data_IF_296055421419
#
_entry.id   IF_296055421419
#
_cell.length_a   1.000
_cell.length_b   1.000
_cell.length_c   1.000
_cell.angle_alpha   90.00
_cell.angle_beta   90.00
_cell.angle_gamma   90.00
#
_symmetry.space_group_name_H-M   'P 1'
#
loop_
_entity.id
_entity.type
_entity.pdbx_description
1 polymer ?
#
# COMPACT_ATOMS: atom_id res chain seq x y z
N UNK A 1 -46.23 3.80 2.81
CA UNK A 1 -45.88 3.69 1.60
C UNK A 1 -44.28 3.14 2.37
N UNK A 2 -43.76 2.77 0.91
CA UNK A 2 -41.97 2.56 1.68
C UNK A 2 -40.99 3.89 1.03
N UNK A 3 -40.30 3.96 2.32
CA UNK A 3 -39.46 4.80 1.88
C UNK A 3 -38.24 4.57 1.86
N UNK A 4 -37.88 4.22 0.31
CA UNK A 4 -36.61 4.15 -0.60
C UNK A 4 -35.63 4.83 -0.36
N UNK A 5 -34.90 4.79 0.78
CA UNK A 5 -33.64 5.24 1.09
C UNK A 5 -32.73 5.12 0.14
N UNK A 6 -32.43 6.07 -0.76
CA UNK A 6 -31.59 6.28 -1.98
C UNK A 6 -30.14 6.41 -1.50
N UNK A 7 -29.30 5.01 -1.47
CA UNK A 7 -27.92 5.42 -0.59
C UNK A 7 -26.88 6.90 -0.91
N UNK A 8 -26.43 7.69 -0.58
CA UNK A 8 -25.94 8.42 -0.97
C UNK A 8 -24.78 8.33 -1.52
N UNK A 9 -24.65 8.88 -2.89
CA UNK A 9 -23.64 8.15 -3.71
C UNK A 9 -22.40 9.40 -3.15
N UNK A 10 -21.73 8.74 -2.38
CA UNK A 10 -20.70 9.53 -1.49
C UNK A 10 -19.53 10.03 -2.78
N UNK A 11 -19.19 11.13 -3.01
CA UNK A 11 -18.69 11.43 -4.32
C UNK A 11 -16.68 11.07 -3.87
N UNK A 12 -16.86 9.74 -4.09
CA UNK A 12 -15.43 9.31 -4.09
C UNK A 12 -14.67 10.28 -5.48
N UNK A 13 -13.94 11.04 -4.95
CA UNK A 13 -12.92 12.27 -5.53
C UNK A 13 -11.86 10.83 -5.73
N UNK A 14 -11.41 10.24 -7.30
CA UNK A 14 -10.40 9.40 -7.59
C UNK A 14 -9.40 10.30 -7.25
N UNK A 15 -8.64 8.96 -6.18
CA UNK A 15 -7.84 8.93 -5.60
C UNK A 15 -7.03 8.88 -6.54
N UNK A 16 -6.02 9.69 -8.08
CA UNK A 16 -5.08 9.52 -8.79
C UNK A 16 -3.64 9.58 -8.94
N UNK A 17 -3.03 8.71 -7.52
CA UNK A 17 -1.47 8.39 -7.15
C UNK A 17 -0.45 7.96 -7.73
N UNK A 18 0.59 8.59 -8.65
CA UNK A 18 1.17 7.93 -9.50
C UNK A 18 2.89 8.25 -8.23
N UNK A 19 3.55 7.24 -7.69
CA UNK A 19 4.89 7.43 -7.13
C UNK A 19 5.66 6.80 -8.20
N UNK A 20 6.64 7.06 -8.30
CA UNK A 20 8.24 6.72 -9.20
C UNK A 20 9.49 6.77 -8.29
N UNK A 21 9.77 5.25 -8.32
CA UNK A 21 11.36 5.36 -7.31
C UNK A 21 12.24 4.17 -8.21
N UNK A 22 13.29 5.00 -8.18
CA UNK A 22 14.55 4.05 -8.73
C UNK A 22 14.80 2.89 -7.76
N UNK A 23 15.09 1.85 -7.91
CA UNK A 23 15.27 0.79 -7.55
C UNK A 23 15.96 -0.20 -8.38
N UNK A 24 17.04 -1.31 -6.86
CA UNK A 24 17.57 -2.24 -8.04
C UNK A 24 16.67 -3.12 -9.04
N UNK A 25 17.19 -3.14 -10.21
CA UNK A 25 16.61 -3.84 -11.27
C UNK A 25 15.86 -5.41 -11.20
N UNK A 26 15.13 -5.76 -11.49
CA UNK A 26 14.73 -7.38 -11.69
C UNK A 26 15.88 -7.79 -12.63
N UNK A 27 16.97 -7.47 -13.54
CA UNK A 27 18.05 -8.45 -14.15
C UNK A 27 19.13 -8.74 -12.58
N UNK A 28 19.71 -9.89 -12.73
CA UNK A 28 21.35 -10.42 -12.34
C UNK A 28 22.01 -8.98 -11.88
N UNK A 29 22.40 -8.07 -13.14
CA UNK A 29 23.36 -6.77 -12.74
C UNK A 29 22.55 -5.90 -11.90
N UNK A 30 20.96 -6.08 -10.95
CA UNK A 30 20.72 -5.12 -10.34
C UNK A 30 20.54 -3.41 -10.62
N UNK A 31 20.83 -3.40 -12.36
CA UNK A 31 21.17 -2.05 -12.58
C UNK A 31 19.72 -0.95 -12.55
N UNK A 32 19.73 0.26 -11.60
CA UNK A 32 18.66 0.89 -11.42
C UNK A 32 17.95 0.82 -12.39
N UNK A 33 16.41 0.83 -11.92
CA UNK A 33 15.54 1.01 -13.09
C UNK A 33 14.42 1.98 -12.05
N UNK A 34 13.50 2.52 -12.71
CA UNK A 34 12.17 3.20 -12.21
C UNK A 34 11.03 1.84 -12.46
N UNK A 35 10.77 2.22 -11.21
CA UNK A 35 9.56 1.74 -10.54
C UNK A 35 8.32 2.71 -10.96
N UNK A 36 6.90 2.10 -10.96
CA UNK A 36 6.05 2.79 -11.14
C UNK A 36 5.15 2.30 -10.14
N UNK A 37 4.55 3.37 -9.36
CA UNK A 37 3.19 2.58 -7.99
C UNK A 37 2.33 3.67 -8.51
N UNK A 38 1.11 2.74 -9.07
CA UNK A 38 0.11 3.00 -9.41
C UNK A 38 -1.23 2.76 -8.19
N UNK A 39 -1.85 3.89 -7.69
CA UNK A 39 -2.79 3.52 -6.54
C UNK A 39 -3.82 3.17 -7.45
N UNK A 40 -4.40 2.00 -6.93
CA UNK A 40 -5.34 1.01 -7.39
C UNK A 40 -6.77 1.49 -6.41
N UNK A 41 -6.63 1.50 -5.13
CA UNK A 41 -7.40 1.47 -4.34
C UNK A 41 -6.96 2.20 -2.93
N UNK A 42 -7.85 2.86 -2.52
CA UNK A 42 -7.68 3.75 -0.95
C UNK A 42 -9.00 3.36 0.18
N UNK A 43 -8.86 2.76 0.99
CA UNK A 43 -10.43 2.88 2.08
C UNK A 43 -10.29 4.37 2.67
N UNK A 44 -10.85 4.92 2.75
CA UNK A 44 -11.26 6.41 3.20
C UNK A 44 -11.56 6.82 4.61
N UNK A 45 -12.23 5.94 5.42
CA UNK A 45 -12.07 5.31 7.28
C UNK A 45 -10.51 5.15 7.31
N UNK A 46 -10.01 6.18 7.97
CA UNK A 46 -8.70 6.15 8.90
C UNK A 46 -8.90 4.65 9.90
N UNK A 47 -10.30 5.00 10.17
CA UNK A 47 -10.04 4.02 12.11
C UNK A 47 -10.42 2.78 11.46
N UNK A 48 -11.39 2.40 10.26
CA UNK A 48 -12.00 0.85 9.97
C UNK A 48 -10.38 0.21 9.59
N UNK A 49 -9.97 -1.17 10.55
CA UNK A 49 -9.12 -2.37 10.25
C UNK A 49 -9.51 -2.58 8.94
N UNK A 50 -8.40 -3.98 8.26
CA UNK A 50 -8.42 -4.27 7.11
C UNK A 50 -7.55 -3.31 5.95
N UNK A 51 -8.16 -3.90 5.09
CA UNK A 51 -7.18 -3.05 3.52
C UNK A 51 -7.48 -1.59 3.39
N UNK A 52 -6.27 -0.61 4.08
CA UNK A 52 -6.17 0.59 3.73
C UNK A 52 -5.72 1.46 2.41
N UNK A 53 -4.87 0.53 1.74
CA UNK A 53 -4.44 1.09 0.48
C UNK A 53 -3.40 -0.49 -0.64
N UNK A 54 -4.07 -0.28 -2.00
CA UNK A 54 -3.30 -1.20 -2.81
C UNK A 54 -2.95 -0.40 -3.94
N UNK A 55 -1.51 -0.25 -4.17
CA UNK A 55 -0.78 0.08 -5.14
C UNK A 55 -0.15 -1.26 -6.49
N UNK A 56 -0.56 -0.43 -7.37
CA UNK A 56 0.23 -1.73 -8.92
C UNK A 56 1.45 -0.99 -8.78
N UNK A 57 2.31 -1.68 -8.70
CA UNK A 57 4.00 -1.71 -9.20
C UNK A 57 4.34 -2.47 -10.71
N UNK A 58 5.08 -1.40 -11.12
CA UNK A 58 5.41 -1.60 -12.62
C UNK A 58 6.64 -1.41 -13.21
N UNK A 59 7.44 -2.27 -13.40
CA UNK A 59 8.99 -1.66 -14.11
C UNK A 59 9.67 -3.32 -13.64
N UNK A 60 9.33 -3.67 -12.68
CA UNK A 60 9.76 -5.31 -13.03
C UNK A 60 9.53 -6.32 -14.00
N UNK A 61 9.74 -7.45 -13.50
CA UNK A 61 9.65 -8.86 -14.61
C UNK A 61 8.08 -8.73 -15.31
N UNK A 62 7.56 -8.52 -13.85
CA UNK A 62 5.72 -8.50 -13.84
C UNK A 62 5.17 -7.24 -13.24
N UNK A 63 4.08 -7.59 -13.32
CA UNK A 63 3.40 -6.21 -12.59
C UNK A 63 2.85 -6.71 -11.55
N UNK A 64 3.57 -6.12 -10.22
CA UNK A 64 3.31 -6.87 -8.88
C UNK A 64 2.50 -6.20 -8.13
N UNK A 65 1.74 -6.30 -6.84
CA UNK A 65 0.40 -5.78 -6.11
C UNK A 65 1.84 -5.22 -4.39
N UNK A 66 1.54 -3.71 -3.90
CA UNK A 66 2.00 -3.73 -2.61
C UNK A 66 0.54 -3.25 -1.91
N UNK A 67 0.16 -3.75 -0.84
CA UNK A 67 -0.94 -3.20 -0.31
C UNK A 67 -0.32 -3.27 1.37
N UNK A 68 -1.31 -1.87 1.95
CA UNK A 68 -1.23 -1.77 2.95
C UNK A 68 -2.63 -2.17 3.77
N UNK A 69 -2.16 -2.77 4.89
CA UNK A 69 -3.13 -3.30 5.64
C UNK A 69 -3.19 -2.76 6.80
N UNK A 70 -4.35 -2.09 7.35
CA UNK A 70 -4.35 -1.54 9.02
C UNK A 70 -5.17 -2.57 9.97
N UNK A 71 -4.28 -2.79 11.06
CA UNK A 71 -4.94 -3.74 11.85
C UNK A 71 -5.70 -3.18 13.14
N UNK A 72 -6.21 -3.69 13.61
CA UNK A 72 -7.11 -3.64 15.03
C UNK A 72 -6.04 -2.61 15.99
N UNK A 73 -5.28 -3.19 16.04
CA UNK A 73 -4.26 -2.05 17.25
C UNK A 73 -3.60 -0.61 16.32
N UNK A 74 -4.47 -0.12 15.21
CA UNK A 74 -3.98 1.42 14.59
C UNK A 74 -2.75 0.71 14.29
N UNK A 75 -1.52 -0.27 14.00
CA UNK A 75 -0.81 -0.99 13.61
C UNK A 75 -1.03 -1.08 12.22
N UNK A 76 -0.15 -0.79 11.19
CA UNK A 76 -0.22 -1.04 9.81
C UNK A 76 0.84 -2.38 9.47
N UNK A 77 0.15 -3.75 8.70
CA UNK A 77 0.87 -4.31 7.79
C UNK A 77 1.25 -3.75 6.52
N UNK A 78 2.70 -4.60 6.02
CA UNK A 78 2.71 -4.14 4.47
C UNK A 78 2.94 -5.60 3.41
N UNK A 79 2.23 -5.59 2.56
CA UNK A 79 2.06 -7.41 2.11
C UNK A 79 2.93 -6.76 0.97
N UNK A 80 3.37 -7.45 -0.17
CA UNK A 80 3.64 -7.53 -1.72
C UNK A 80 3.57 -8.45 -2.25
N UNK A 81 3.44 -8.68 -3.42
CA UNK A 81 2.77 -10.04 -4.60
C UNK A 81 4.13 -10.51 -5.02
N UNK A 82 5.67 -9.53 -4.80
CA UNK A 82 6.24 -10.30 -5.54
C UNK A 82 7.11 -11.35 -4.91
N UNK A 83 7.92 -12.20 -5.77
CA UNK A 83 8.25 -13.57 -5.45
C UNK A 83 9.55 -13.29 -4.13
N UNK A 84 10.00 -12.37 -4.04
CA UNK A 84 10.78 -11.71 -2.97
C UNK A 84 10.12 -11.73 -1.48
N UNK A 85 8.67 -10.98 -1.40
CA UNK A 85 7.86 -10.77 -0.47
C UNK A 85 7.43 -11.78 0.04
N UNK A 86 7.40 -13.29 -1.04
CA UNK A 86 6.60 -14.38 -1.11
C UNK A 86 7.54 -15.40 -0.81
N UNK A 87 8.57 -15.67 -0.88
CA UNK A 87 9.25 -16.37 -1.27
C UNK A 87 9.89 -16.30 0.78
N UNK A 88 10.67 -15.00 0.71
CA UNK A 88 11.60 -14.69 1.96
C UNK A 88 10.77 -14.14 3.42
N UNK A 89 9.44 -14.29 3.31
CA UNK A 89 8.44 -13.23 4.12
C UNK A 89 8.60 -14.28 5.07
N UNK A 90 8.14 -15.99 4.68
CA UNK A 90 7.98 -16.62 5.23
C UNK A 90 9.07 -17.47 5.99
N UNK A 91 9.93 -16.87 5.63
CA UNK A 91 11.34 -17.87 6.09
C UNK A 91 12.34 -17.46 6.75
N UNK A 92 12.10 -15.62 6.72
CA UNK A 92 13.16 -14.61 7.58
C UNK A 92 11.63 -13.48 8.19
N UNK A 93 11.20 -13.84 9.17
CA UNK A 93 10.73 -12.91 10.16
C UNK A 93 11.11 -11.32 10.44
N UNK A 94 10.23 -10.13 9.47
CA UNK A 94 10.46 -9.02 9.02
C UNK A 94 11.06 -8.41 8.24
N UNK A 95 11.55 -9.62 7.07
CA UNK A 95 11.95 -9.26 5.81
C UNK A 95 11.00 -8.37 5.04
N UNK A 96 11.78 -7.74 3.90
CA UNK A 96 10.73 -6.52 3.39
C UNK A 96 11.73 -6.50 2.36
N UNK A 97 10.94 -6.87 1.14
CA UNK A 97 11.38 -6.98 -0.21
C UNK A 97 11.50 -5.05 -0.48
N UNK A 98 12.05 -4.95 -1.70
CA UNK A 98 12.81 -3.88 -2.35
C UNK A 98 11.39 -3.06 -2.90
N UNK A 99 10.46 -3.32 -2.99
CA UNK A 99 8.92 -2.72 -3.45
C UNK A 99 8.47 -1.71 -2.22
N UNK A 100 8.68 -3.11 -1.48
CA UNK A 100 7.72 -2.00 0.12
C UNK A 100 8.64 -0.94 0.32
N UNK A 101 9.67 -1.17 0.23
CA UNK A 101 10.90 -0.03 1.30
C UNK A 101 10.71 1.16 0.10
N UNK A 102 11.06 0.79 -1.27
CA UNK A 102 10.82 1.86 -2.21
C UNK A 102 9.42 2.93 -2.17
N UNK A 103 8.26 2.29 -1.81
CA UNK A 103 6.86 3.28 -1.66
C UNK A 103 7.21 3.68 -0.58
N UNK A 104 7.37 3.26 0.68
CA UNK A 104 7.68 3.42 2.43
C UNK A 104 8.72 4.63 2.25
N UNK A 105 9.63 5.06 0.92
CA UNK A 105 10.57 5.81 0.92
C UNK A 105 9.68 6.92 0.12
N UNK A 106 9.26 6.92 -0.71
CA UNK A 106 8.32 7.87 -1.62
C UNK A 106 6.46 8.55 -0.28
N UNK A 107 6.21 7.73 0.18
CA UNK A 107 5.20 8.29 1.40
C UNK A 107 5.87 8.97 2.26
N UNK A 108 5.20 9.92 2.93
CA UNK A 108 5.33 10.98 4.15
C UNK A 108 5.19 10.10 5.31
N UNK A 109 6.30 9.77 6.09
CA UNK A 109 5.83 9.48 7.17
C UNK A 109 4.27 9.40 7.95
N UNK A 110 3.50 8.55 7.56
CA UNK A 110 2.41 8.68 8.55
C UNK A 110 2.66 9.04 9.98
N UNK A 111 3.19 9.88 9.99
CA UNK A 111 2.86 10.16 11.63
C UNK A 111 1.24 10.30 12.08
N UNK A 112 0.61 9.36 12.23
CA UNK A 112 -0.63 8.96 12.68
C UNK A 112 -0.49 9.55 13.93
N UNK A 113 -1.26 10.45 14.31
CA UNK A 113 -1.08 11.24 15.84
C UNK A 113 -1.98 10.00 16.23
N UNK A 114 -1.96 9.64 17.32
CA UNK A 114 -2.47 9.03 18.44
C UNK A 114 -3.42 10.15 19.22
N UNK A 115 -4.14 10.69 18.87
CA UNK A 115 -5.25 11.69 19.31
C UNK A 115 -5.80 10.35 20.04
N UNK A 116 -5.54 10.17 21.36
CA UNK A 116 -6.44 9.84 22.07
C UNK A 116 -7.38 10.65 22.95
N UNK A 117 -8.21 11.28 22.67
CA UNK A 117 -8.92 12.24 22.95
C UNK A 117 -8.91 11.83 25.09
N UNK A 118 -9.30 13.08 26.11
CA UNK A 118 -8.50 13.08 27.16
C UNK A 118 -9.66 11.80 27.58
N UNK A 119 -9.72 11.12 28.84
CA UNK A 119 -11.23 10.13 29.57
C UNK A 119 -10.70 10.39 30.92
#
# INVERSE_FOLDING_TARGET
MPVMTVPAANHRTPIVGMLVALLPGPDRKRSPRQYRYRMLYRHTDPREPGCAMVWEVIGGREPYQVTLERLPNSKYRWHCSCADAVYQGDRKPGHTCKHIRGIQACLPTLELSDERPPG
#
